data_IF_431354092582
#
_entry.id   IF_431354092582
#
_cell.length_a   1.000
_cell.length_b   1.000
_cell.length_c   1.000
_cell.angle_alpha   90.00
_cell.angle_beta   90.00
_cell.angle_gamma   90.00
#
_symmetry.space_group_name_H-M   'P 1'
#
loop_
_entity.id
_entity.type
_entity.pdbx_description
1 polymer ?
#
# COMPACT_ATOMS: atom_id res chain seq x y z
N UNK A 1 16.95 2.01 -42.53
CA UNK A 1 15.61 2.05 -43.39
C UNK A 1 15.53 0.20 -43.99
N UNK A 2 15.07 -0.18 -43.05
CA UNK A 2 14.32 -1.55 -43.10
C UNK A 2 13.49 -1.98 -41.67
N UNK A 3 12.07 -1.65 -42.09
CA UNK A 3 11.06 -2.15 -42.68
C UNK A 3 10.69 -3.41 -42.17
N UNK A 4 9.81 -3.58 -41.94
CA UNK A 4 8.66 -4.59 -41.09
C UNK A 4 9.15 -4.99 -39.84
N UNK A 5 8.58 -4.85 -38.82
CA UNK A 5 8.64 -5.56 -37.61
C UNK A 5 6.61 -5.67 -37.72
N UNK A 6 5.90 -6.95 -38.33
CA UNK A 6 4.98 -7.07 -38.46
C UNK A 6 4.66 -7.68 -37.18
N UNK A 7 3.45 -6.39 -36.39
CA UNK A 7 2.13 -6.94 -35.83
C UNK A 7 2.27 -7.05 -34.19
N UNK A 8 2.43 -5.97 -33.25
CA UNK A 8 1.60 -6.08 -31.76
C UNK A 8 2.74 -7.46 -31.24
N UNK A 9 2.92 -8.70 -31.11
CA UNK A 9 3.50 -9.25 -30.91
C UNK A 9 4.63 -9.07 -29.77
N UNK A 10 5.39 -8.02 -29.66
CA UNK A 10 6.71 -8.17 -28.77
C UNK A 10 6.33 -7.26 -27.54
N UNK A 11 5.72 -6.67 -27.18
CA UNK A 11 5.29 -6.07 -26.12
C UNK A 11 4.42 -7.03 -25.07
N UNK A 12 3.45 -7.88 -25.72
CA UNK A 12 3.14 -8.64 -24.28
C UNK A 12 3.71 -9.12 -23.87
N UNK A 13 4.97 -10.12 -24.27
CA UNK A 13 5.73 -10.97 -23.85
C UNK A 13 6.70 -9.83 -22.70
N UNK A 14 6.77 -8.62 -22.86
CA UNK A 14 8.00 -7.88 -22.11
C UNK A 14 7.36 -7.43 -20.90
N UNK A 15 5.96 -7.44 -20.25
CA UNK A 15 5.69 -7.32 -19.04
C UNK A 15 4.21 -8.24 -18.74
N UNK A 16 4.06 -8.66 -17.28
CA UNK A 16 3.18 -9.23 -16.49
C UNK A 16 1.63 -8.79 -15.73
N UNK A 17 2.11 -7.40 -16.26
CA UNK A 17 1.31 -6.52 -15.24
C UNK A 17 1.17 -5.26 -15.85
N UNK A 18 -0.32 -4.60 -15.80
CA UNK A 18 0.17 -3.17 -15.99
C UNK A 18 -0.80 -2.40 -15.29
N UNK A 19 -0.63 -1.27 -14.91
CA UNK A 19 -1.24 -0.15 -14.15
C UNK A 19 -1.53 0.83 -14.59
N UNK A 20 -2.58 1.22 -15.02
CA UNK A 20 -2.96 2.84 -14.95
C UNK A 20 -2.43 4.03 -14.22
N UNK A 21 -2.09 5.22 -15.35
CA UNK A 21 -1.53 6.41 -14.79
C UNK A 21 -2.70 7.26 -13.63
N UNK A 22 -3.89 7.23 -13.53
CA UNK A 22 -5.04 7.43 -13.33
C UNK A 22 -4.80 6.99 -11.69
N UNK A 23 -4.85 5.60 -11.97
CA UNK A 23 -4.51 5.36 -10.46
C UNK A 23 -3.10 5.70 -9.61
N UNK A 24 -2.23 6.12 -10.61
CA UNK A 24 -0.66 6.26 -9.58
C UNK A 24 -1.10 8.03 -9.39
N UNK A 25 -1.88 8.78 -10.01
CA UNK A 25 -2.73 9.77 -10.32
C UNK A 25 -3.63 10.25 -8.19
N UNK A 26 -4.40 9.29 -8.53
CA UNK A 26 -5.30 9.48 -7.23
C UNK A 26 -4.77 8.86 -6.06
N UNK A 27 -3.58 7.71 -6.11
CA UNK A 27 -2.65 7.70 -5.02
C UNK A 27 -1.55 8.51 -4.47
N UNK A 28 -1.01 9.69 -5.22
CA UNK A 28 0.14 10.45 -5.14
C UNK A 28 -1.29 11.69 -4.49
N UNK A 29 -2.33 12.05 -4.82
CA UNK A 29 -3.52 12.95 -4.41
C UNK A 29 -3.48 12.87 -3.07
N UNK A 30 -4.03 11.47 -2.39
CA UNK A 30 -4.18 11.26 -0.99
C UNK A 30 -2.97 11.25 -0.52
N UNK A 31 -2.17 11.08 -0.48
CA UNK A 31 -0.37 11.22 0.05
C UNK A 31 -0.08 12.43 0.68
N UNK A 32 -0.84 13.80 0.37
CA UNK A 32 -0.89 14.69 0.57
C UNK A 32 -0.95 15.02 2.25
N UNK A 33 -2.53 14.35 2.77
CA UNK A 33 -3.19 14.77 3.91
C UNK A 33 -2.56 14.81 5.05
N UNK A 34 -2.52 15.12 6.22
CA UNK A 34 -1.91 15.50 7.83
C UNK A 34 -2.93 15.48 9.03
N UNK A 35 -2.77 15.28 9.87
CA UNK A 35 -3.53 15.45 10.90
C UNK A 35 -3.35 17.47 10.81
N UNK A 36 -4.13 17.71 10.80
CA UNK A 36 -4.43 18.96 11.12
C UNK A 36 -4.39 19.22 13.09
N UNK A 37 -3.68 20.22 13.39
CA UNK A 37 -4.22 21.02 14.66
C UNK A 37 -5.44 20.74 15.73
N UNK A 38 -6.54 20.57 14.72
CA UNK A 38 -7.93 20.02 15.27
C UNK A 38 -7.84 18.63 15.62
N UNK A 39 -7.47 17.93 14.47
CA UNK A 39 -7.75 16.34 14.87
C UNK A 39 -6.95 16.05 16.29
N UNK A 40 -5.89 16.79 15.80
CA UNK A 40 -4.73 16.51 17.05
C UNK A 40 -5.09 16.88 18.10
N UNK A 41 -5.64 18.41 18.51
CA UNK A 41 -6.73 18.09 19.84
C UNK A 41 -7.80 17.47 19.95
N UNK A 42 -8.47 16.98 19.33
CA UNK A 42 -9.87 15.80 19.14
C UNK A 42 -8.99 14.64 19.83
N UNK A 43 -8.00 14.41 19.15
CA UNK A 43 -7.29 12.73 19.06
C UNK A 43 -6.94 13.04 20.79
N UNK A 44 -6.02 13.97 21.18
CA UNK A 44 -5.35 14.20 22.70
C UNK A 44 -6.59 14.04 23.59
N UNK A 45 -7.98 15.07 23.61
CA UNK A 45 -8.70 14.06 24.37
C UNK A 45 -9.86 12.90 24.55
N UNK A 46 -9.21 11.76 23.48
CA UNK A 46 -10.11 10.57 23.24
C UNK A 46 -9.07 10.04 23.67
N UNK A 47 -7.59 9.89 23.36
CA UNK A 47 -6.94 8.79 23.88
C UNK A 47 -6.45 9.20 25.26
N UNK A 48 -5.75 8.29 26.22
CA UNK A 48 -5.07 8.13 27.37
C UNK A 48 -3.60 8.59 27.22
N UNK A 49 -3.23 7.74 25.83
CA UNK A 49 -1.83 7.45 25.42
C UNK A 49 -1.11 8.92 24.74
N UNK A 50 -1.45 10.05 25.42
CA UNK A 50 -0.79 11.56 24.80
C UNK A 50 0.52 11.37 24.47
N UNK A 51 1.62 10.61 25.16
CA UNK A 51 3.38 10.48 24.42
C UNK A 51 3.11 9.96 23.07
N UNK A 52 2.39 9.10 22.68
CA UNK A 52 2.43 8.14 21.55
C UNK A 52 2.09 9.18 20.43
N UNK A 53 0.96 10.92 20.75
CA UNK A 53 0.60 11.42 20.02
C UNK A 53 1.43 12.43 19.46
N UNK A 54 2.78 12.48 20.03
CA UNK A 54 3.58 13.37 19.85
C UNK A 54 4.33 12.57 18.35
N UNK A 55 4.33 11.63 18.33
CA UNK A 55 4.89 10.95 16.87
C UNK A 55 3.98 11.16 15.73
N UNK A 56 2.75 11.85 16.24
CA UNK A 56 1.52 12.03 14.87
C UNK A 56 1.44 13.61 14.86
N UNK A 57 2.78 14.50 15.20
CA UNK A 57 2.28 15.84 14.90
C UNK A 57 2.86 15.66 13.12
N UNK A 58 1.51 16.90 12.30
CA UNK A 58 2.10 16.83 10.97
C UNK A 58 2.64 15.06 10.30
N UNK A 59 2.29 14.10 11.11
CA UNK A 59 1.98 13.01 10.42
C UNK A 59 1.01 12.79 9.75
N UNK A 60 1.20 11.65 8.67
CA UNK A 60 -0.25 11.49 7.94
C UNK A 60 -1.25 10.66 8.37
N UNK A 61 -2.50 11.11 8.15
CA UNK A 61 -3.64 10.63 8.72
C UNK A 61 -3.90 9.34 7.88
N UNK A 62 -4.80 8.32 8.70
CA UNK A 62 -5.15 7.30 8.06
C UNK A 62 -5.16 6.85 6.32
N UNK A 63 -6.36 8.05 6.02
CA UNK A 63 -6.09 8.38 4.34
C UNK A 63 -4.93 8.51 3.69
N UNK A 64 -3.53 8.90 4.28
CA UNK A 64 -2.69 9.43 3.32
C UNK A 64 -1.36 7.58 3.54
N UNK A 65 -1.91 7.08 5.11
CA UNK A 65 -0.84 6.36 5.29
C UNK A 65 -1.67 5.24 3.78
N UNK A 66 -2.88 5.19 4.15
CA UNK A 66 -3.00 3.58 2.91
C UNK A 66 -2.33 4.13 1.66
N UNK A 67 -2.43 5.88 1.27
CA UNK A 67 -2.15 5.48 0.04
C UNK A 67 -0.79 5.75 -0.20
N UNK A 68 0.17 5.67 1.60
CA UNK A 68 1.43 5.60 0.92
C UNK A 68 1.93 4.31 0.89
N UNK A 69 0.97 3.27 1.57
CA UNK A 69 0.90 1.78 0.84
C UNK A 69 0.67 1.75 -0.46
N UNK A 70 -0.07 1.85 -0.71
CA UNK A 70 -0.43 1.78 -2.26
C UNK A 70 0.46 2.09 -2.97
N UNK A 71 0.79 3.45 -2.61
CA UNK A 71 1.90 3.66 -3.28
C UNK A 71 3.73 2.74 -3.70
N UNK A 72 3.38 2.23 -2.45
CA UNK A 72 4.75 1.20 -2.34
C UNK A 72 4.84 -0.37 -3.36
N UNK A 73 3.27 -0.41 -3.02
CA UNK A 73 2.93 -1.32 -3.95
C UNK A 73 3.04 -0.73 -5.39
N UNK A 74 2.23 -0.07 -6.40
CA UNK A 74 2.86 0.14 -7.41
C UNK A 74 4.24 0.81 -7.90
N UNK A 75 4.85 1.33 -7.10
CA UNK A 75 6.44 1.22 -6.95
C UNK A 75 7.13 0.06 -7.43
N UNK A 76 6.79 -0.81 -6.48
CA UNK A 76 7.02 -2.73 -6.62
C UNK A 76 6.56 -3.20 -7.86
N UNK A 77 5.63 -3.02 -8.22
CA UNK A 77 4.59 -3.20 -9.62
C UNK A 77 5.71 -2.82 -10.65
N UNK A 78 6.02 -1.31 -10.36
CA UNK A 78 6.60 -0.91 -11.80
C UNK A 78 7.89 -1.33 -11.88
N UNK A 79 8.95 -0.65 -10.78
CA UNK A 79 10.35 -1.10 -10.60
C UNK A 79 10.81 -2.77 -10.52
N UNK A 80 10.10 -3.06 -10.18
CA UNK A 80 10.49 -4.90 -9.56
C UNK A 80 9.97 -5.76 -10.83
N UNK A 81 8.98 -5.74 -11.09
CA UNK A 81 8.19 -6.55 -11.55
C UNK A 81 7.84 -6.31 -13.67
N UNK A 82 8.44 -4.97 -13.46
CA UNK A 82 8.19 -4.50 -15.04
C UNK A 82 7.12 -4.02 -15.22
N UNK A 83 5.77 -3.56 -14.84
CA UNK A 83 4.59 -3.44 -14.82
C UNK A 83 4.43 -1.96 -16.25
N UNK A 84 4.02 -2.70 -17.05
CA UNK A 84 3.18 -1.83 -18.21
C UNK A 84 2.83 -0.54 -17.75
N UNK A 85 2.90 0.88 -18.05
CA UNK A 85 1.68 2.18 -17.41
C UNK A 85 0.94 2.51 -18.43
N UNK A 86 -0.29 2.46 -18.28
CA UNK A 86 -1.28 2.85 -19.39
C UNK A 86 -1.39 4.45 -19.26
N UNK A 87 -1.07 5.02 -20.12
CA UNK A 87 -1.22 6.57 -20.63
C UNK A 87 -2.78 6.56 -20.36
N UNK A 88 -3.44 7.73 -19.41
CA UNK A 88 -4.64 8.11 -19.88
C UNK A 88 -4.30 9.62 -20.18
N UNK A 89 -5.46 9.76 -21.48
CA UNK A 89 -5.65 11.47 -21.82
C UNK A 89 -6.58 12.47 -21.34
N UNK A 90 -7.71 11.74 -19.94
CA UNK A 90 -8.27 12.44 -19.33
C UNK A 90 -8.54 12.47 -18.04
N UNK A 91 -9.00 13.13 -17.29
CA UNK A 91 -8.83 13.54 -15.76
C UNK A 91 -10.16 14.35 -15.72
N UNK A 92 -11.07 13.18 -14.76
CA UNK A 92 -11.99 14.16 -13.92
C UNK A 92 -11.94 14.40 -12.91
N UNK A 93 -12.83 16.01 -12.04
CA UNK A 93 -12.76 15.98 -10.47
C UNK A 93 -13.87 14.87 -9.69
N UNK A 94 -14.69 14.06 -10.53
CA UNK A 94 -16.01 13.28 -10.19
C UNK A 94 -14.91 11.87 -10.20
N UNK A 95 -15.23 11.03 -9.34
CA UNK A 95 -14.60 9.98 -8.89
C UNK A 95 -15.47 9.21 -9.30
N UNK A 96 -16.81 8.74 -9.67
CA UNK A 96 -17.36 7.87 -10.69
C UNK A 96 -16.54 7.86 -11.78
N UNK A 97 -16.59 9.04 -12.50
CA UNK A 97 -15.67 9.36 -14.15
C UNK A 97 -15.10 8.53 -14.04
N UNK A 98 -13.48 8.88 -13.02
CA UNK A 98 -12.60 8.14 -13.26
C UNK A 98 -12.24 6.71 -12.98
N UNK A 99 -13.17 6.45 -12.37
CA UNK A 99 -13.50 4.58 -12.19
C UNK A 99 -13.64 4.39 -13.56
N UNK A 100 -14.57 4.36 -14.39
CA UNK A 100 -15.12 4.41 -15.79
C UNK A 100 -13.97 5.09 -16.84
N UNK A 101 -12.77 6.13 -16.26
CA UNK A 101 -11.86 6.05 -17.43
C UNK A 101 -10.86 5.21 -17.46
N UNK A 102 -11.04 4.56 -16.25
CA UNK A 102 -9.94 3.67 -15.97
C UNK A 102 -9.84 2.48 -16.30
N UNK A 103 -11.42 2.06 -16.94
CA UNK A 103 -11.94 0.96 -17.27
C UNK A 103 -11.99 1.21 -19.23
N UNK A 104 -12.09 2.02 -19.46
CA UNK A 104 -12.23 2.55 -20.51
C UNK A 104 -10.44 2.51 -21.09
N UNK A 105 -10.04 2.88 -20.54
CA UNK A 105 -8.45 2.65 -21.20
C UNK A 105 -7.81 1.67 -20.95
N UNK A 106 -8.14 0.76 -19.79
CA UNK A 106 -7.55 -1.02 -20.31
C UNK A 106 -8.41 -1.64 -21.21
N UNK A 107 -9.60 -0.91 -21.59
CA UNK A 107 -10.64 -1.80 -22.46
C UNK A 107 -9.74 -1.26 -23.78
N UNK A 108 -9.52 -0.10 -24.31
CA UNK A 108 -9.42 0.67 -25.80
C UNK A 108 -7.66 0.13 -25.67
N UNK A 109 -6.82 0.30 -24.50
CA UNK A 109 -5.58 -0.63 -25.03
C UNK A 109 -5.18 -2.37 -25.21
N UNK A 110 -6.49 -3.14 -24.61
CA UNK A 110 -6.16 -4.33 -24.59
C UNK A 110 -6.86 -4.54 -26.19
N UNK A 111 -7.52 -4.00 -26.81
CA UNK A 111 -8.63 -4.18 -28.17
C UNK A 111 -7.27 -3.91 -29.39
N UNK A 112 -6.97 -2.36 -29.00
CA UNK A 112 -5.90 -1.48 -29.86
C UNK A 112 -4.59 -2.81 -29.75
N UNK A 113 -4.12 -3.15 -28.84
CA UNK A 113 -2.83 -4.64 -29.00
C UNK A 113 -3.33 -5.54 -28.88
N UNK A 114 -4.59 -6.27 -29.25
CA UNK A 114 -4.84 -7.60 -29.18
C UNK A 114 -4.56 -8.23 -27.62
N UNK A 115 -4.51 -7.75 -26.94
CA UNK A 115 -4.07 -8.73 -25.73
C UNK A 115 -5.31 -9.51 -25.18
N UNK A 116 -4.70 -10.19 -23.95
CA UNK A 116 -5.96 -10.97 -23.42
C UNK A 116 -5.08 -10.42 -21.94
N UNK A 117 -6.40 -9.32 -21.09
CA UNK A 117 -5.78 -8.97 -19.75
C UNK A 117 -7.07 -9.03 -18.78
N UNK A 118 -6.57 -9.58 -17.54
CA UNK A 118 -7.95 -9.50 -16.39
C UNK A 118 -7.26 -8.50 -15.31
N UNK A 119 -8.95 -7.82 -15.44
CA UNK A 119 -8.94 -6.82 -14.01
C UNK A 119 -9.06 -7.62 -12.80
N UNK A 120 -7.92 -7.39 -11.65
CA UNK A 120 -8.22 -7.25 -10.40
C UNK A 120 -9.28 -6.13 -9.92
N UNK A 121 -10.10 -6.25 -9.09
CA UNK A 121 -10.72 -5.68 -8.52
C UNK A 121 -11.21 -5.83 -6.92
N UNK A 122 -11.24 -5.63 -5.93
CA UNK A 122 -12.01 -5.31 -4.96
C UNK A 122 -13.63 -4.65 -4.51
N UNK A 123 -13.63 -3.89 -5.50
CA UNK A 123 -14.40 -2.59 -6.08
C UNK A 123 -15.77 -3.16 -6.67
N UNK A 124 -17.01 -3.50 -6.34
CA UNK A 124 -18.15 -3.72 -7.09
C UNK A 124 -18.35 -2.70 -8.20
N UNK A 125 -18.20 -1.59 -7.84
CA UNK A 125 -18.52 -0.58 -9.25
C UNK A 125 -17.56 -0.51 -10.01
N UNK A 126 -16.30 -1.17 -10.25
CA UNK A 126 -15.12 -1.23 -11.13
C UNK A 126 -15.55 -2.49 -11.10
N UNK A 127 -15.68 -3.37 -10.97
CA UNK A 127 -16.13 -4.67 -11.68
C UNK A 127 -17.42 -4.09 -12.26
N UNK A 128 -18.38 -3.68 -12.23
CA UNK A 128 -19.11 -3.66 -12.91
C UNK A 128 -18.90 -2.57 -14.32
N UNK A 129 -18.06 -2.09 -13.77
CA UNK A 129 -17.63 -0.72 -15.14
C UNK A 129 -16.78 -1.71 -16.02
N UNK A 130 -16.16 -2.60 -15.42
CA UNK A 130 -15.17 -3.52 -16.16
C UNK A 130 -15.76 -4.13 -17.24
N UNK A 131 -16.98 -4.83 -16.58
CA UNK A 131 -17.76 -5.73 -17.79
C UNK A 131 -18.59 -4.98 -18.72
N UNK A 132 -18.87 -3.64 -18.58
CA UNK A 132 -19.37 -2.91 -19.51
C UNK A 132 -18.84 -2.51 -20.63
N UNK A 133 -16.89 -2.19 -20.05
CA UNK A 133 -16.08 -2.23 -21.29
C UNK A 133 -15.57 -3.30 -21.68
N UNK A 134 -16.10 -4.55 -21.52
CA UNK A 134 -15.57 -5.83 -22.13
C UNK A 134 -14.52 -5.98 -21.44
N UNK A 135 -13.98 -6.40 -20.45
CA UNK A 135 -12.83 -6.36 -19.97
C UNK A 135 -12.77 -7.78 -19.10
N UNK A 136 -12.27 -8.52 -18.95
CA UNK A 136 -12.88 -9.90 -18.17
C UNK A 136 -12.33 -9.53 -16.49
N UNK A 137 -12.81 -8.85 -15.46
CA UNK A 137 -12.65 -8.89 -14.52
C UNK A 137 -12.71 -10.04 -13.55
N UNK A 138 -11.80 -9.94 -12.57
CA UNK A 138 -11.55 -11.24 -11.38
C UNK A 138 -11.92 -10.02 -10.04
N UNK A 139 -12.96 -10.75 -9.57
CA UNK A 139 -13.52 -9.92 -7.92
C UNK A 139 -12.58 -10.75 -6.86
N UNK A 140 -12.22 -9.75 -6.30
CA UNK A 140 -11.19 -10.10 -4.97
C UNK A 140 -12.52 -10.09 -3.67
N UNK A 141 -12.65 -11.62 -3.32
CA UNK A 141 -13.57 -11.61 -2.46
C UNK A 141 -13.10 -11.37 -0.73
N UNK A 142 -13.03 -10.46 -0.04
CA UNK A 142 -12.86 -10.27 1.77
C UNK A 142 -13.44 -10.95 2.29
N UNK A 143 -12.61 -11.46 3.07
CA UNK A 143 -13.02 -12.50 3.99
C UNK A 143 -14.12 -11.52 4.72
N UNK A 144 -15.06 -12.06 5.01
CA UNK A 144 -16.31 -11.65 6.10
C UNK A 144 -16.14 -12.31 6.93
N UNK A 145 -16.15 -13.53 7.30
CA UNK A 145 -15.66 -14.29 8.49
C UNK A 145 -14.81 -14.12 9.03
N UNK A 146 -14.55 -13.24 10.03
CA UNK A 146 -13.20 -13.71 11.04
C UNK A 146 -13.38 -14.53 12.39
N UNK A 147 -12.04 -15.52 11.76
CA UNK A 147 -12.28 -16.87 12.88
C UNK A 147 -12.18 -16.53 14.33
N UNK A 148 -12.72 -17.61 15.07
CA UNK A 148 -12.50 -16.73 16.81
C UNK A 148 -11.36 -17.51 16.79
N UNK A 149 -10.18 -17.93 16.36
CA UNK A 149 -9.34 -18.53 16.13
C UNK A 149 -8.27 -18.64 14.65
N UNK A 150 -7.80 -17.91 15.11
CA UNK A 150 -6.77 -18.06 13.93
C UNK A 150 -5.24 -18.73 13.61
N UNK A 151 -4.91 -19.92 12.89
CA UNK A 151 -3.61 -20.09 13.10
C UNK A 151 -2.67 -19.23 12.10
N UNK A 152 -1.88 -18.36 12.93
CA UNK A 152 -0.77 -17.55 11.64
C UNK A 152 0.46 -18.06 11.89
N UNK A 153 0.53 -18.29 10.23
CA UNK A 153 2.18 -19.00 10.42
C UNK A 153 3.27 -17.44 10.72
N UNK A 154 4.02 -18.26 11.89
CA UNK A 154 4.78 -17.26 12.32
C UNK A 154 5.60 -16.20 11.47
N UNK A 155 6.11 -16.59 9.74
CA UNK A 155 6.85 -16.03 9.25
C UNK A 155 5.37 -14.77 8.59
N UNK A 156 4.10 -15.03 9.21
CA UNK A 156 3.44 -13.70 8.55
C UNK A 156 2.76 -13.00 9.58
N UNK A 157 2.99 -13.40 11.08
CA UNK A 157 2.98 -12.68 11.40
C UNK A 157 3.91 -11.50 12.06
N UNK A 158 5.10 -11.46 11.16
CA UNK A 158 5.94 -9.83 11.11
C UNK A 158 5.00 -9.02 9.62
N UNK A 159 4.56 -10.03 8.68
CA UNK A 159 3.54 -8.85 7.62
C UNK A 159 2.64 -8.54 8.50
N UNK A 160 1.38 -9.11 9.23
CA UNK A 160 0.53 -8.63 10.35
C UNK A 160 0.96 -7.64 11.06
N UNK A 161 2.17 -7.26 11.61
CA UNK A 161 2.49 -6.59 12.74
C UNK A 161 2.71 -5.49 11.67
N UNK A 162 3.60 -5.48 10.95
CA UNK A 162 4.03 -4.20 9.42
C UNK A 162 2.65 -3.88 9.32
N UNK A 163 1.32 -4.50 8.59
CA UNK A 163 0.47 -3.73 7.98
C UNK A 163 -0.29 -3.14 8.85
N UNK A 164 -0.64 -3.79 10.08
CA UNK A 164 -1.33 -3.18 11.04
C UNK A 164 -0.46 -1.79 11.73
N UNK A 165 0.47 -1.51 12.26
CA UNK A 165 1.47 -0.68 12.34
C UNK A 165 1.10 0.73 11.50
N UNK A 166 1.61 0.20 10.42
CA UNK A 166 1.14 1.12 9.02
C UNK A 166 0.12 1.76 8.54
N UNK A 167 -0.68 0.57 8.76
CA UNK A 167 -2.33 1.10 8.48
C UNK A 167 -2.77 2.09 9.59
N UNK A 168 -2.78 1.53 10.93
CA UNK A 168 -3.07 2.51 12.33
C UNK A 168 -2.10 3.40 12.96
N UNK A 169 -1.07 3.42 11.98
CA UNK A 169 0.10 4.36 12.28
C UNK A 169 0.70 3.81 13.90
N UNK A 170 0.59 3.38 14.83
CA UNK A 170 0.88 2.94 15.79
C UNK A 170 0.02 1.91 16.71
N UNK A 171 0.70 0.59 17.12
CA UNK A 171 -0.52 -0.72 17.73
C UNK A 171 0.63 -0.77 19.32
N UNK A 172 0.23 -1.11 19.88
CA UNK A 172 0.76 -1.47 21.20
C UNK A 172 0.28 -2.80 21.33
N UNK A 173 1.01 -4.09 21.65
CA UNK A 173 0.68 -5.40 22.16
C UNK A 173 0.76 -5.26 23.46
N UNK A 174 -0.45 -6.04 23.96
CA UNK A 174 -0.39 -5.36 25.14
C UNK A 174 -0.03 -6.69 26.01
N UNK A 175 1.12 -5.97 26.44
CA UNK A 175 2.30 -7.25 27.13
C UNK A 175 2.84 -6.59 28.52
N UNK A 176 4.02 -7.15 29.69
CA UNK A 176 4.36 -6.93 30.59
C UNK A 176 5.31 -5.33 29.99
N UNK A 177 5.77 -5.92 29.08
CA UNK A 177 6.62 -4.80 28.59
C UNK A 177 6.53 -3.68 28.02
N UNK A 178 5.07 -3.82 27.74
CA UNK A 178 4.46 -2.06 26.83
C UNK A 178 5.15 -1.80 25.51
N UNK A 179 5.26 -3.08 24.80
CA UNK A 179 5.74 -2.84 23.25
C UNK A 179 4.90 -2.01 22.58
N UNK A 180 5.78 -0.53 21.69
CA UNK A 180 4.14 0.12 21.16
C UNK A 180 5.57 0.00 19.43
N UNK A 181 5.18 -0.15 18.32
CA UNK A 181 5.33 -0.39 17.39
C UNK A 181 4.63 0.88 16.61
N UNK A 182 5.58 1.54 15.75
CA UNK A 182 5.42 2.52 15.25
C UNK A 182 5.58 2.55 13.33
N UNK A 183 4.60 2.84 12.96
CA UNK A 183 4.32 2.46 11.39
C UNK A 183 4.79 4.11 11.08
N UNK A 184 3.85 4.62 11.46
CA UNK A 184 4.32 6.37 11.30
C UNK A 184 4.91 6.94 12.62
N UNK A 185 5.93 7.92 12.32
CA UNK A 185 6.62 8.49 13.52
C UNK A 185 6.90 9.68 13.25
N UNK A 186 7.59 10.81 14.22
CA UNK A 186 8.16 11.86 13.85
C UNK A 186 9.83 11.62 13.34
N UNK A 187 9.44 12.81 11.77
CA UNK A 187 11.24 12.48 11.49
C UNK A 187 11.26 11.00 10.94
N UNK A 188 10.02 10.24 9.87
CA UNK A 188 10.62 9.03 9.11
C UNK A 188 10.51 9.71 7.94
N UNK A 189 11.94 9.39 7.47
CA UNK A 189 12.02 9.55 6.24
C UNK A 189 11.37 8.82 4.78
N UNK A 190 11.60 9.40 3.35
CA UNK A 190 11.30 8.97 2.56
C UNK A 190 11.74 7.28 2.14
N UNK A 191 13.19 7.42 2.55
CA UNK A 191 13.91 5.80 2.67
C UNK A 191 13.56 5.32 3.68
N UNK A 192 13.25 5.59 4.77
CA UNK A 192 12.68 4.45 6.00
C UNK A 192 11.20 3.62 5.26
N UNK A 193 10.53 5.10 4.60
CA UNK A 193 9.14 4.58 4.14
C UNK A 193 9.23 3.43 2.60
N UNK A 194 10.38 3.88 2.42
CA UNK A 194 10.60 2.67 1.39
C UNK A 194 10.96 1.28 1.63
N UNK A 195 11.87 1.38 2.79
CA UNK A 195 12.64 0.24 3.33
C UNK A 195 11.86 -0.17 4.51
N UNK A 196 10.19 -0.32 4.62
CA UNK A 196 9.31 -0.46 5.51
C UNK A 196 9.56 -0.45 6.50
N UNK A 197 10.77 0.42 7.33
CA UNK A 197 11.20 0.40 8.36
C UNK A 197 10.00 0.60 9.69
N UNK A 198 10.05 0.03 10.60
CA UNK A 198 9.41 -0.03 12.00
C UNK A 198 10.14 0.95 12.83
N UNK A 199 9.57 1.73 13.74
CA UNK A 199 10.20 2.23 15.01
C UNK A 199 9.51 1.64 16.20
N UNK A 200 10.55 0.72 16.88
CA UNK A 200 10.01 0.39 18.11
C UNK A 200 10.45 0.78 19.24
N UNK A 201 9.39 0.81 20.03
CA UNK A 201 9.69 1.61 21.57
C UNK A 201 9.26 0.12 22.53
N UNK A 202 10.06 0.21 23.18
CA UNK A 202 9.96 -1.38 24.42
C UNK A 202 10.10 -0.23 26.06
N UNK A 203 8.84 -0.16 26.42
CA UNK A 203 9.38 0.09 28.39
C UNK A 203 10.36 -0.36 28.85
N UNK A 204 10.90 -1.44 29.23
CA UNK A 204 11.34 -2.51 30.07
C UNK A 204 12.76 -2.74 29.31
N UNK A 205 13.18 -1.81 29.83
CA UNK A 205 15.04 -1.87 29.66
C UNK A 205 15.90 -3.42 29.35
N UNK A 206 15.15 -4.29 30.42
CA UNK A 206 15.80 -5.82 29.87
C UNK A 206 15.41 -6.56 28.78
N UNK A 207 14.19 -6.45 28.55
CA UNK A 207 13.57 -6.80 27.08
C UNK A 207 13.75 -6.34 25.87
N UNK A 208 13.82 -4.75 26.23
CA UNK A 208 14.55 -3.55 25.44
C UNK A 208 16.31 -4.18 24.55
N UNK A 209 16.97 -4.45 25.35
CA UNK A 209 18.52 -5.12 25.38
C UNK A 209 18.17 -6.55 24.61
N UNK A 210 17.96 -7.31 24.94
CA UNK A 210 17.48 -8.67 24.53
C UNK A 210 17.01 -9.00 23.45
N UNK A 211 16.06 -7.73 22.61
CA UNK A 211 15.71 -8.05 21.33
C UNK A 211 16.59 -7.37 20.46
N UNK A 212 17.77 -5.82 21.00
CA UNK A 212 18.73 -5.56 20.02
C UNK A 212 19.91 -6.52 19.65
N UNK A 213 20.05 -7.33 20.93
CA UNK A 213 20.82 -8.17 20.95
C UNK A 213 20.82 -9.37 19.78
N UNK A 214 19.28 -9.69 19.91
CA UNK A 214 18.89 -10.62 19.30
C UNK A 214 18.75 -10.12 17.60
N UNK A 215 18.43 -8.83 17.31
CA UNK A 215 18.67 -8.20 15.89
C UNK A 215 19.92 -7.95 14.97
N UNK A 216 21.14 -8.02 16.39
CA UNK A 216 22.28 -7.55 15.86
C UNK A 216 22.95 -8.95 15.29
N UNK A 217 22.37 -9.92 16.31
CA UNK A 217 22.44 -11.15 15.91
C UNK A 217 22.17 -11.70 14.95
N UNK A 218 20.84 -11.61 14.09
CA UNK A 218 20.42 -11.57 12.97
C UNK A 218 21.07 -11.03 11.81
N UNK A 219 21.45 -9.73 11.71
CA UNK A 219 21.98 -8.86 10.91
C UNK A 219 23.50 -9.22 10.75
N UNK A 220 23.93 -9.87 11.73
CA UNK A 220 25.53 -10.23 11.66
C UNK A 220 25.51 -11.54 10.85
N UNK A 221 24.34 -12.42 10.65
CA UNK A 221 23.97 -13.42 10.08
C UNK A 221 23.64 -13.59 8.45
N UNK A 222 22.83 -12.58 8.65
CA UNK A 222 22.18 -11.95 7.00
C UNK A 222 23.50 -10.80 6.89
N UNK A 223 24.05 -10.67 7.09
CA UNK A 223 25.46 -10.12 5.85
C UNK A 223 25.56 -8.64 5.69
N UNK A 224 24.86 -7.87 6.56
CA UNK A 224 24.83 -6.66 6.60
C UNK A 224 25.64 -5.88 7.62
#
# INVERSE_FOLDING_TARGET
MNVDDPMGVSLAHSYRYVLSELVKSEIDAQIKHKYSMQDMAIMRKAFSNNELLKEFVNGSDLLARKAKQALNEAEFLQKRLGAHRIPVVEHSRDRELNDQIIADSYSNWVRENHYDCCLLTADEDMLSHAIKCELRPIQLLMPSDLPKHIRVDPWRLSELLFDLSTTFGVISIENEARIHLFGEWGGKTAKQSFEESLKLRIEDEVIHQTICQDIDACRSIIGN
#
